data_IF_389767273695
#
_entry.id   IF_389767273695
#
_cell.length_a   1.000
_cell.length_b   1.000
_cell.length_c   1.000
_cell.angle_alpha   90.00
_cell.angle_beta   90.00
_cell.angle_gamma   90.00
#
_symmetry.space_group_name_H-M   'P 1'
#
loop_
_entity.id
_entity.type
_entity.pdbx_description
1 polymer ?
#
# COMPACT_ATOMS: atom_id res chain seq x y z
N UNK A 1 14.38 18.09 -30.25
CA UNK A 1 14.22 16.88 -30.99
C UNK A 1 14.93 15.76 -30.45
N UNK A 2 14.47 15.31 -29.00
CA UNK A 2 15.11 13.98 -29.34
C UNK A 2 14.63 12.85 -29.67
N UNK A 3 14.82 11.64 -30.92
CA UNK A 3 14.11 10.87 -31.43
C UNK A 3 14.50 9.91 -30.18
N UNK A 4 13.25 9.82 -29.41
CA UNK A 4 12.36 8.26 -28.81
C UNK A 4 12.30 7.98 -29.89
N UNK A 5 13.26 6.69 -30.40
CA UNK A 5 12.83 5.72 -31.13
C UNK A 5 12.17 5.04 -30.09
N UNK A 6 10.51 4.82 -30.44
CA UNK A 6 10.09 3.43 -29.90
C UNK A 6 10.75 1.88 -30.15
N UNK A 7 11.75 2.05 -29.15
CA UNK A 7 12.07 0.73 -28.92
C UNK A 7 10.72 -0.10 -28.14
N UNK A 8 11.03 -1.35 -29.27
CA UNK A 8 9.55 -2.47 -29.11
C UNK A 8 8.82 -2.45 -27.38
N UNK A 9 8.43 -2.76 -26.81
CA UNK A 9 8.01 -2.96 -25.53
C UNK A 9 8.42 -4.37 -25.22
N UNK A 10 8.99 -4.51 -24.28
CA UNK A 10 9.26 -6.42 -23.96
C UNK A 10 8.07 -7.17 -23.98
N UNK A 11 6.77 -6.40 -23.50
CA UNK A 11 6.00 -6.90 -23.40
C UNK A 11 5.54 -7.35 -24.83
N UNK A 12 5.63 -6.30 -25.45
CA UNK A 12 5.45 -6.77 -27.30
C UNK A 12 6.16 -7.80 -27.84
N UNK A 13 6.82 -8.06 -27.23
CA UNK A 13 7.97 -9.25 -27.63
C UNK A 13 7.89 -10.88 -26.75
N UNK A 14 7.03 -10.41 -26.13
CA UNK A 14 6.26 -11.89 -25.26
C UNK A 14 5.49 -11.68 -26.00
N UNK A 15 4.61 -11.28 -26.80
CA UNK A 15 3.46 -10.84 -26.76
C UNK A 15 2.17 -10.60 -25.77
N UNK A 16 2.26 -9.90 -25.36
CA UNK A 16 1.54 -9.60 -23.93
C UNK A 16 1.14 -8.07 -24.62
N UNK A 17 -0.23 -7.64 -24.73
CA UNK A 17 -0.42 -6.26 -25.06
C UNK A 17 0.13 -5.24 -23.93
N UNK A 18 0.57 -4.49 -24.27
CA UNK A 18 0.93 -2.99 -23.20
C UNK A 18 -0.51 -2.51 -22.80
N UNK A 19 -0.47 -1.52 -21.98
CA UNK A 19 -1.62 -0.78 -20.84
C UNK A 19 -1.44 0.65 -21.23
N UNK A 20 -2.28 1.60 -21.21
CA UNK A 20 -2.51 3.04 -20.58
C UNK A 20 -3.10 2.82 -19.95
N UNK A 21 -2.59 3.32 -18.41
CA UNK A 21 -3.09 3.11 -17.37
C UNK A 21 -4.20 4.50 -16.89
N UNK A 22 -4.85 5.04 -17.38
CA UNK A 22 -5.83 5.67 -16.62
C UNK A 22 -6.84 5.39 -15.23
N UNK A 23 -6.24 4.49 -14.90
CA UNK A 23 -7.25 3.87 -13.33
C UNK A 23 -6.59 4.06 -12.00
N UNK A 24 -5.31 5.02 -12.12
CA UNK A 24 -4.16 5.01 -11.16
C UNK A 24 -3.69 3.55 -10.17
N UNK A 25 -3.21 3.55 -9.22
CA UNK A 25 -1.77 2.40 -8.64
C UNK A 25 -2.80 1.12 -8.56
N UNK A 26 -3.43 0.48 -9.94
CA UNK A 26 -4.08 -0.60 -9.51
C UNK A 26 -2.77 -2.08 -9.98
N UNK A 27 -2.94 -2.99 -8.62
CA UNK A 27 -1.86 -3.60 -8.85
C UNK A 27 -1.98 -5.15 -9.99
N UNK A 28 -3.59 -5.10 -10.42
CA UNK A 28 -3.30 -6.31 -11.22
C UNK A 28 -3.22 -5.59 -12.91
N UNK A 29 -2.54 -4.27 -13.07
CA UNK A 29 -2.14 -3.87 -14.21
C UNK A 29 -0.48 -3.40 -14.05
N UNK A 30 -0.14 -3.29 -12.99
CA UNK A 30 1.27 -3.45 -12.19
C UNK A 30 1.70 -2.29 -11.58
N UNK A 31 0.59 -1.60 -10.95
CA UNK A 31 0.91 -0.34 -9.86
C UNK A 31 1.10 0.72 -10.32
N UNK A 32 1.94 1.63 -10.22
CA UNK A 32 2.65 2.23 -10.79
C UNK A 32 4.44 2.22 -11.13
N UNK A 33 4.91 2.68 -12.38
CA UNK A 33 5.82 3.07 -13.09
C UNK A 33 7.08 3.22 -11.80
N UNK A 34 8.21 2.33 -12.14
CA UNK A 34 9.19 2.60 -10.66
C UNK A 34 10.06 3.45 -11.28
N UNK A 35 10.41 4.62 -10.24
CA UNK A 35 11.50 6.26 -10.57
C UNK A 35 12.66 5.47 -11.37
N UNK A 36 12.57 6.05 -12.57
CA UNK A 36 14.12 5.73 -13.49
C UNK A 36 14.86 5.63 -12.36
N UNK A 37 15.43 6.80 -11.58
CA UNK A 37 16.65 6.29 -10.29
C UNK A 37 17.00 5.05 -9.68
N UNK A 38 15.42 5.03 -9.17
CA UNK A 38 15.30 3.74 -8.62
C UNK A 38 15.57 2.17 -9.44
N UNK A 39 15.38 2.66 -10.81
CA UNK A 39 15.23 1.35 -11.91
C UNK A 39 16.60 1.20 -11.90
N UNK A 40 17.75 2.39 -11.89
CA UNK A 40 19.35 1.82 -12.44
C UNK A 40 19.47 1.66 -11.30
N UNK A 41 19.10 1.66 -10.12
CA UNK A 41 19.99 1.57 -8.65
C UNK A 41 19.68 -0.53 -8.64
N UNK A 42 18.23 -0.55 -9.01
CA UNK A 42 17.99 -2.06 -9.44
C UNK A 42 19.01 -2.54 -10.25
N UNK A 43 19.50 -2.18 -11.08
CA UNK A 43 19.85 -2.63 -12.46
C UNK A 43 21.43 -2.93 -11.96
N UNK A 44 21.96 -1.96 -11.30
CA UNK A 44 23.36 -1.69 -10.29
C UNK A 44 23.43 -3.13 -9.43
N UNK A 45 22.08 -2.83 -8.19
CA UNK A 45 22.88 -3.80 -7.37
C UNK A 45 22.40 -6.05 -7.77
N UNK A 46 21.63 -5.34 -8.72
CA UNK A 46 21.59 -7.04 -9.16
C UNK A 46 22.90 -7.46 -10.27
N UNK A 47 23.66 -7.02 -10.20
CA UNK A 47 25.30 -7.51 -10.42
C UNK A 47 25.79 -7.80 -9.58
N UNK A 48 25.46 -7.92 -7.89
CA UNK A 48 26.43 -7.23 -7.03
C UNK A 48 25.30 -8.83 -5.63
N UNK A 49 26.59 -9.10 -4.72
CA UNK A 49 26.00 -9.60 -3.53
C UNK A 49 26.08 -8.22 -2.12
N UNK A 50 25.27 -8.92 -1.32
CA UNK A 50 25.16 -8.00 0.00
C UNK A 50 24.17 -9.08 1.21
N UNK A 51 24.83 -8.50 2.36
CA UNK A 51 24.10 -9.12 3.57
C UNK A 51 22.62 -8.76 3.62
N UNK A 52 21.40 -9.29 3.61
CA UNK A 52 20.43 -9.07 4.05
C UNK A 52 19.88 -7.91 4.97
N UNK A 53 20.57 -8.29 6.02
CA UNK A 53 20.36 -7.96 7.33
C UNK A 53 21.24 -6.53 7.09
N UNK A 54 22.57 -6.54 6.85
CA UNK A 54 22.94 -5.29 6.62
C UNK A 54 21.81 -4.03 5.84
N UNK A 55 21.53 -4.47 4.35
CA UNK A 55 20.61 -3.55 3.85
C UNK A 55 19.27 -3.10 4.46
N UNK A 56 18.24 -4.25 4.86
CA UNK A 56 17.52 -4.11 5.85
C UNK A 56 17.92 -2.79 7.28
N UNK A 57 18.99 -3.25 7.61
CA UNK A 57 19.33 -2.24 8.57
C UNK A 57 19.30 -0.85 8.51
N UNK A 58 20.08 -0.99 7.06
CA UNK A 58 20.00 0.65 6.01
C UNK A 58 18.95 1.27 5.61
N UNK A 59 18.12 0.43 5.57
CA UNK A 59 16.14 0.39 4.73
C UNK A 59 16.11 0.60 6.30
N UNK A 60 15.55 0.32 7.56
CA UNK A 60 15.35 0.49 8.78
C UNK A 60 15.52 2.29 9.00
N UNK A 61 16.87 2.80 9.00
CA UNK A 61 17.21 3.94 9.28
C UNK A 61 16.62 5.27 8.77
N UNK A 62 16.75 5.09 7.11
CA UNK A 62 15.86 5.62 6.46
C UNK A 62 14.45 5.98 6.79
N UNK A 63 13.52 4.91 6.83
CA UNK A 63 12.52 4.99 6.61
C UNK A 63 11.86 5.18 8.65
N UNK A 64 12.77 4.96 10.06
CA UNK A 64 12.42 5.54 10.64
C UNK A 64 12.93 7.29 10.70
N UNK A 65 13.55 7.74 10.06
CA UNK A 65 14.28 8.97 9.40
C UNK A 65 13.02 9.86 8.97
N UNK A 66 12.25 9.20 8.36
CA UNK A 66 11.17 9.81 7.13
C UNK A 66 9.55 9.92 7.76
N UNK A 67 9.56 8.73 8.49
CA UNK A 67 8.64 8.57 9.51
C UNK A 67 8.18 9.30 11.04
N UNK A 68 9.57 9.14 11.27
CA UNK A 68 9.60 9.42 12.96
C UNK A 68 9.58 8.55 13.65
N UNK A 69 8.81 7.11 13.30
CA UNK A 69 9.41 5.83 13.83
C UNK A 69 10.68 5.67 14.50
N UNK A 70 10.56 4.46 15.57
CA UNK A 70 11.71 4.15 16.42
C UNK A 70 12.64 3.38 15.16
N UNK A 71 11.72 2.30 14.49
CA UNK A 71 12.88 1.33 13.07
C UNK A 71 11.79 1.04 12.49
N UNK A 72 12.10 0.56 10.99
CA UNK A 72 11.54 0.13 9.88
C UNK A 72 11.89 -0.94 9.53
N UNK A 73 10.95 -1.72 8.48
CA UNK A 73 11.26 -2.84 7.81
C UNK A 73 11.25 -2.56 6.29
N UNK A 74 11.60 -3.48 5.44
CA UNK A 74 10.83 -3.65 3.93
C UNK A 74 10.80 -4.98 3.91
N UNK A 75 9.01 -5.07 3.54
CA UNK A 75 8.41 -6.21 3.23
C UNK A 75 8.16 -6.52 1.68
N UNK A 76 7.47 -7.78 1.24
CA UNK A 76 7.09 -8.06 -0.13
C UNK A 76 5.91 -8.13 -0.50
N UNK A 77 5.14 -6.53 0.16
CA UNK A 77 4.13 -5.91 -0.56
C UNK A 77 3.87 -5.25 1.21
N UNK A 78 2.96 -4.39 1.23
CA UNK A 78 1.98 -4.33 2.41
C UNK A 78 1.56 -4.98 2.98
N UNK A 79 0.83 -5.98 2.53
CA UNK A 79 0.05 -7.78 3.00
C UNK A 79 1.10 -8.54 3.61
N UNK A 80 2.16 -8.53 3.17
CA UNK A 80 3.32 -8.91 3.78
C UNK A 80 3.81 -8.52 5.17
N UNK A 81 4.07 -7.04 4.75
CA UNK A 81 3.64 -5.88 5.71
C UNK A 81 2.96 -6.54 7.19
N UNK A 82 1.33 -6.51 6.91
CA UNK A 82 0.28 -6.65 7.82
C UNK A 82 0.22 -7.96 8.27
N UNK A 83 1.02 -9.08 7.45
CA UNK A 83 0.86 -10.59 8.11
C UNK A 83 1.88 -10.66 9.46
N UNK A 84 3.17 -9.67 8.75
CA UNK A 84 4.48 -9.37 9.77
C UNK A 84 4.10 -8.93 10.91
N UNK A 85 3.33 -7.74 11.08
CA UNK A 85 3.38 -6.96 12.55
C UNK A 85 2.22 -7.88 13.02
N UNK A 86 1.22 -8.39 12.71
CA UNK A 86 0.03 -9.06 13.21
C UNK A 86 1.04 -10.10 13.72
N UNK A 87 2.05 -10.77 13.19
CA UNK A 87 2.92 -11.86 13.98
C UNK A 87 3.97 -11.40 14.89
N UNK A 88 4.12 -10.70 14.76
CA UNK A 88 5.06 -9.67 15.93
C UNK A 88 4.43 -9.92 17.12
N UNK A 89 3.20 -8.69 16.82
CA UNK A 89 1.90 -8.76 17.85
C UNK A 89 1.89 -10.08 19.29
N UNK A 90 1.56 -11.12 18.39
CA UNK A 90 1.46 -12.20 18.80
C UNK A 90 2.33 -12.96 19.39
N UNK A 91 3.36 -12.95 19.26
CA UNK A 91 4.72 -13.53 19.26
C UNK A 91 5.41 -12.83 20.31
N UNK A 92 6.00 -11.70 20.19
CA UNK A 92 6.89 -10.86 20.49
C UNK A 92 8.85 -11.49 20.14
N UNK A 93 9.31 -11.53 21.19
CA UNK A 93 10.58 -12.04 21.14
C UNK A 93 10.27 -13.57 21.16
N UNK A 94 9.46 -14.26 21.65
CA UNK A 94 9.16 -15.99 21.88
C UNK A 94 9.53 -16.58 20.51
N UNK A 95 10.71 -17.24 20.36
CA UNK A 95 11.35 -18.29 19.18
C UNK A 95 10.91 -19.31 19.45
N UNK A 96 10.23 -20.01 20.22
CA UNK A 96 9.21 -21.29 20.22
C UNK A 96 7.73 -20.76 19.66
N UNK A 97 7.31 -19.09 20.01
CA UNK A 97 6.41 -19.06 19.27
C UNK A 97 6.19 -18.47 18.09
N UNK A 98 6.91 -17.57 17.22
CA UNK A 98 7.94 -17.72 16.40
C UNK A 98 7.33 -18.94 15.18
N UNK A 99 8.10 -20.25 15.63
CA UNK A 99 8.39 -20.80 15.18
C UNK A 99 7.03 -21.87 14.77
N UNK A 100 6.17 -21.90 15.39
CA UNK A 100 4.67 -22.57 15.26
C UNK A 100 3.74 -21.84 14.47
N UNK A 101 3.71 -20.86 14.79
CA UNK A 101 3.05 -19.40 13.86
C UNK A 101 2.74 -20.13 12.47
N UNK A 102 1.64 -19.88 12.10
CA UNK A 102 -0.05 -19.53 12.20
C UNK A 102 -0.58 -20.85 13.77
N UNK A 103 0.17 -21.27 13.96
CA UNK A 103 -0.66 -21.92 15.17
C UNK A 103 -0.25 -21.39 16.82
N UNK A 104 -1.47 -20.51 16.92
CA UNK A 104 -1.65 -19.80 18.18
C UNK A 104 -1.70 -20.42 19.59
N UNK A 105 -2.71 -21.75 19.28
CA UNK A 105 -3.29 -22.57 20.35
C UNK A 105 -3.72 -21.75 21.05
N UNK A 106 -3.66 -21.66 22.56
CA UNK A 106 -3.74 -21.03 23.80
C UNK A 106 -3.61 -19.81 23.64
N UNK A 107 -2.24 -19.22 23.22
CA UNK A 107 -1.83 -17.94 23.40
C UNK A 107 -3.03 -16.92 23.18
N UNK A 108 -2.78 -15.42 23.03
CA UNK A 108 -3.09 -13.95 22.99
C UNK A 108 -3.52 -14.25 21.33
N UNK A 109 -4.51 -14.11 20.66
CA UNK A 109 -4.33 -14.29 18.78
C UNK A 109 -5.23 -13.39 18.60
N UNK A 110 -5.92 -12.15 20.00
CA UNK A 110 -7.69 -11.60 18.91
C UNK A 110 -7.09 -10.57 18.21
N UNK A 111 -7.41 -9.80 17.09
CA UNK A 111 -7.19 -8.65 16.63
C UNK A 111 -8.50 -7.84 16.51
N UNK A 112 -8.61 -7.02 17.81
CA UNK A 112 -10.13 -5.95 17.47
C UNK A 112 -9.87 -4.65 16.12
N UNK A 113 -10.40 -5.11 15.28
CA UNK A 113 -11.23 -4.42 14.09
C UNK A 113 -12.24 -4.02 13.63
N UNK A 114 -12.86 -2.32 13.37
CA UNK A 114 -13.81 -1.96 12.94
C UNK A 114 -14.33 -3.04 11.80
N UNK A 115 -15.63 -2.74 11.72
CA UNK A 115 -16.06 -3.48 10.46
C UNK A 115 -15.97 -2.81 9.36
N UNK A 116 -16.43 -1.81 9.18
CA UNK A 116 -16.06 -0.80 8.44
C UNK A 116 -14.82 -0.60 7.45
N UNK A 117 -13.56 -1.24 8.58
CA UNK A 117 -12.22 -1.18 7.75
C UNK A 117 -12.35 -2.49 7.31
N UNK A 118 -12.74 -3.74 7.46
CA UNK A 118 -12.57 -4.95 6.95
C UNK A 118 -12.30 -4.62 5.67
N UNK A 119 -11.31 -5.40 5.00
CA UNK A 119 -10.84 -5.65 3.14
C UNK A 119 -10.88 -6.88 3.32
N UNK A 120 -10.49 -6.93 2.10
CA UNK A 120 -9.72 -8.55 1.31
C UNK A 120 -8.18 -8.41 1.94
N UNK A 121 -7.47 -7.66 2.63
CA UNK A 121 -6.24 -7.18 3.02
C UNK A 121 -6.21 -7.90 4.45
N UNK A 122 -7.52 -8.32 5.44
CA UNK A 122 -7.44 -8.52 6.50
C UNK A 122 -7.24 -10.10 6.72
N UNK A 123 -7.04 -11.08 5.01
CA UNK A 123 -6.40 -12.52 5.48
C UNK A 123 -4.72 -12.16 5.28
N UNK A 124 -4.16 -11.20 5.66
CA UNK A 124 -2.83 -10.94 5.86
C UNK A 124 -3.26 -11.51 7.58
N UNK A 125 -3.59 -10.44 8.24
CA UNK A 125 -3.81 -10.49 9.91
C UNK A 125 -4.10 -11.88 10.27
N UNK A 126 -5.54 -12.70 9.44
CA UNK A 126 -5.78 -14.14 9.60
C UNK A 126 -4.42 -15.46 9.39
N UNK A 127 -4.09 -14.79 8.00
CA UNK A 127 -2.54 -15.61 7.94
C UNK A 127 -1.57 -15.65 8.55
N UNK A 128 -1.60 -14.51 9.32
CA UNK A 128 -0.35 -14.68 11.26
C UNK A 128 -0.87 -15.55 12.26
N UNK A 129 -2.39 -16.09 12.07
CA UNK A 129 -2.86 -16.34 13.20
C UNK A 129 -3.71 -15.99 14.04
N UNK A 130 -3.97 -14.90 13.78
CA UNK A 130 -4.92 -13.80 14.14
C UNK A 130 -6.59 -14.17 13.80
N UNK A 131 -7.29 -14.08 15.05
CA UNK A 131 -8.40 -14.38 15.15
C UNK A 131 -9.15 -12.31 14.85
N UNK A 132 -9.70 -12.42 13.99
CA UNK A 132 -10.39 -10.95 14.08
C UNK A 132 -11.63 -10.56 14.82
N UNK A 133 -11.59 -9.61 16.06
CA UNK A 133 -12.86 -9.57 16.48
C UNK A 133 -13.56 -8.01 15.95
N UNK A 134 -14.52 -8.59 15.14
CA UNK A 134 -15.53 -7.30 14.31
C UNK A 134 -15.87 -6.28 15.28
N UNK A 135 -15.88 -5.64 15.63
CA UNK A 135 -17.29 -4.10 16.09
C UNK A 135 -17.67 -3.54 15.26
N UNK A 136 -18.92 -2.43 15.71
CA UNK A 136 -19.52 -2.02 15.23
C UNK A 136 -20.64 -2.45 13.59
N UNK A 137 -20.88 -1.84 13.10
CA UNK A 137 -22.06 -2.40 11.98
C UNK A 137 -21.60 -1.36 10.93
N UNK A 138 -21.80 -1.87 9.76
CA UNK A 138 -22.01 -1.78 8.35
C UNK A 138 -23.43 -1.88 7.41
N UNK A 139 -24.38 -1.22 7.78
CA UNK A 139 -25.78 -1.68 7.56
C UNK A 139 -25.92 -0.19 6.86
N UNK A 140 -25.64 -0.27 5.40
CA UNK A 140 -25.88 1.05 4.60
C UNK A 140 -27.40 1.32 4.62
N UNK A 141 -28.74 0.11 5.30
CA UNK A 141 -29.65 0.68 5.43
C UNK A 141 -30.28 1.67 6.29
N UNK A 142 -29.92 1.37 7.34
CA UNK A 142 -30.07 2.01 8.56
C UNK A 142 -28.83 3.59 8.70
N UNK A 143 -28.90 3.84 7.46
CA UNK A 143 -28.60 5.49 7.73
C UNK A 143 -27.03 5.69 7.96
N UNK A 144 -26.53 6.80 8.66
CA UNK A 144 -25.20 6.99 9.31
C UNK A 144 -24.92 6.60 10.62
N UNK A 145 -26.02 5.96 11.32
CA UNK A 145 -25.45 4.42 12.09
C UNK A 145 -25.06 3.51 11.81
N UNK A 146 -24.78 2.93 10.34
CA UNK A 146 -25.14 1.94 10.26
C UNK A 146 -23.54 1.46 9.72
N UNK A 147 -22.60 2.64 9.41
CA UNK A 147 -20.83 2.74 8.86
C UNK A 147 -20.04 3.30 10.18
N UNK A 148 -20.83 3.29 11.64
CA UNK A 148 -20.19 3.69 12.40
C UNK A 148 -19.68 2.69 13.39
N UNK A 149 -18.49 2.94 13.83
CA UNK A 149 -17.95 2.70 15.14
C UNK A 149 -17.67 3.32 16.74
N UNK A 150 -18.50 2.65 17.30
CA UNK A 150 -18.35 4.08 18.65
C UNK A 150 -17.39 3.60 19.41
N UNK A 151 -16.92 4.49 19.94
CA UNK A 151 -15.08 4.22 20.79
C UNK A 151 -15.35 3.65 21.63
N UNK A 152 -16.72 3.46 22.27
CA UNK A 152 -16.98 2.57 23.32
C UNK A 152 -17.49 0.90 23.25
N UNK A 153 -17.17 0.64 21.37
CA UNK A 153 -17.80 -0.60 21.26
C UNK A 153 -16.15 -1.19 20.87
N UNK A 154 -14.87 -0.57 21.01
CA UNK A 154 -13.55 -0.68 20.57
C UNK A 154 -13.52 -1.34 21.88
N UNK A 155 -13.09 -0.19 22.94
CA UNK A 155 -12.96 -0.26 24.18
C UNK A 155 -13.26 -1.91 25.25
N UNK A 156 -14.86 -2.02 24.63
CA UNK A 156 -15.24 -3.28 25.42
C UNK A 156 -14.80 -4.95 24.53
N UNK A 157 -14.26 -4.36 23.38
CA UNK A 157 -13.79 -5.41 22.59
C UNK A 157 -12.65 -5.89 23.08
N UNK A 158 -11.61 -5.44 23.48
CA UNK A 158 -10.65 -5.61 24.28
C UNK A 158 -10.56 -6.52 25.26
N UNK A 159 -9.54 -7.42 25.20
CA UNK A 159 -10.00 -8.43 26.58
C UNK A 159 -8.14 -8.85 26.51
N UNK A 160 -8.50 -9.60 27.29
CA UNK A 160 -7.05 -10.70 28.42
C UNK A 160 -6.54 -11.19 26.30
N UNK A 161 -7.28 -11.56 25.56
CA UNK A 161 -6.67 -11.77 24.33
C UNK A 161 -6.51 -11.03 23.20
N UNK A 162 -6.13 -9.79 23.28
CA UNK A 162 -6.16 -9.19 22.11
C UNK A 162 -4.71 -8.77 22.71
N UNK A 163 -4.00 -9.06 21.14
CA UNK A 163 -2.90 -8.28 20.85
C UNK A 163 -2.60 -7.18 20.00
N UNK A 164 -3.32 -6.51 19.53
CA UNK A 164 -3.78 -5.45 18.58
C UNK A 164 -4.80 -5.05 18.47
N UNK A 165 -5.14 -3.83 18.01
CA UNK A 165 -6.44 -2.75 17.34
C UNK A 165 -5.75 -2.52 15.80
N UNK A 166 -6.52 -3.43 14.94
CA UNK A 166 -6.31 -3.10 13.88
C UNK A 166 -7.18 -1.80 12.63
N UNK A 167 -6.06 -0.92 12.10
CA UNK A 167 -7.29 -0.06 11.88
C UNK A 167 -6.37 0.40 10.35
N UNK A 168 -7.68 0.35 9.23
CA UNK A 168 -7.10 0.37 7.66
C UNK A 168 -7.82 2.12 7.71
N UNK A 169 -6.87 3.08 7.25
CA UNK A 169 -6.66 4.68 7.48
C UNK A 169 -7.18 4.87 6.01
N UNK A 170 -8.13 5.79 5.77
CA UNK A 170 -8.50 6.31 4.78
C UNK A 170 -9.53 7.51 5.55
N UNK A 171 -9.75 8.45 4.07
CA UNK A 171 -10.62 9.68 4.54
C UNK A 171 -11.60 9.50 5.07
N UNK A 172 -12.32 8.56 4.81
CA UNK A 172 -13.91 8.08 5.48
C UNK A 172 -14.02 7.09 7.00
N UNK A 173 -12.90 6.63 7.22
CA UNK A 173 -12.57 6.19 8.44
C UNK A 173 -12.51 6.98 10.01
N UNK A 174 -14.04 6.16 10.70
CA UNK A 174 -14.21 6.79 11.48
C UNK A 174 -13.79 5.31 12.57
N UNK A 175 -14.00 5.75 14.16
CA UNK A 175 -13.33 7.19 14.61
C UNK A 175 -11.97 7.21 13.94
N UNK A 176 -11.60 8.65 14.37
CA UNK A 176 -10.43 9.06 13.76
C UNK A 176 -9.07 8.42 14.53
N UNK A 177 -7.80 8.20 13.95
CA UNK A 177 -7.08 6.87 14.48
C UNK A 177 -6.38 7.25 15.68
N UNK A 178 -6.73 8.70 16.35
CA UNK A 178 -6.33 8.81 17.53
C UNK A 178 -7.10 9.06 18.65
N UNK A 179 -8.14 8.96 18.62
CA UNK A 179 -8.79 8.10 19.55
C UNK A 179 -9.15 6.52 19.62
N UNK A 180 -8.83 5.71 18.44
CA UNK A 180 -8.53 4.71 18.97
C UNK A 180 -7.33 4.03 18.93
N UNK A 181 -6.08 4.84 19.22
CA UNK A 181 -4.63 4.52 20.09
C UNK A 181 -5.06 5.11 21.51
N UNK A 182 -5.49 5.99 21.82
CA UNK A 182 -5.78 7.16 22.65
C UNK A 182 -6.72 5.44 23.67
N UNK A 183 -7.76 4.75 22.67
CA UNK A 183 -8.03 3.70 23.73
C UNK A 183 -7.62 2.68 23.13
N UNK A 184 -6.70 2.29 22.57
CA UNK A 184 -6.18 0.81 22.35
C UNK A 184 -4.85 1.15 24.16
N UNK A 185 -4.21 2.20 23.84
CA UNK A 185 -3.07 2.93 24.85
C UNK A 185 -3.89 2.41 26.24
N UNK A 186 -5.17 3.33 26.46
CA UNK A 186 -5.64 2.76 27.77
C UNK A 186 -5.21 1.57 28.42
N UNK A 187 -5.55 0.38 27.43
CA UNK A 187 -5.89 -0.81 27.37
C UNK A 187 -4.35 -1.74 27.45
N UNK A 188 -3.17 -1.31 27.44
CA UNK A 188 -1.79 -1.11 27.12
C UNK A 188 -2.10 -2.66 25.71
N UNK A 189 -2.76 -2.48 24.73
CA UNK A 189 -3.10 -2.72 23.34
C UNK A 189 -2.22 -2.09 22.49
N UNK A 190 -1.37 -2.31 21.41
CA UNK A 190 -1.09 -1.55 20.33
C UNK A 190 -2.00 -1.62 19.10
N UNK A 191 -1.48 -0.33 18.03
CA UNK A 191 -2.48 -0.26 17.12
C UNK A 191 -1.72 -0.90 15.88
N UNK A 192 -2.28 -1.63 14.80
CA UNK A 192 -1.40 -1.88 13.52
C UNK A 192 -2.17 -1.21 12.39
N UNK A 193 -1.78 -0.22 11.83
CA UNK A 193 -2.22 0.98 10.75
C UNK A 193 -2.02 0.17 9.58
N UNK A 194 -2.94 -0.14 8.37
CA UNK A 194 -3.11 -0.43 7.03
C UNK A 194 -2.80 1.27 6.36
N UNK A 195 -2.04 1.44 6.08
CA UNK A 195 -1.72 2.82 4.95
C UNK A 195 -1.42 2.74 3.99
N UNK A 196 -1.78 1.40 3.45
CA UNK A 196 -0.67 0.95 1.78
C UNK A 196 -1.51 1.81 0.74
N UNK A 197 -2.49 2.81 1.20
CA UNK A 197 -2.34 3.42 -0.28
C UNK A 197 -2.78 5.27 -0.10
N UNK A 198 -1.79 5.42 1.46
CA UNK A 198 -1.76 6.76 2.18
C UNK A 198 -0.80 8.08 1.47
N UNK A 199 0.13 7.23 0.68
CA UNK A 199 1.23 7.89 0.52
C UNK A 199 0.95 7.96 -0.59
N UNK A 200 1.30 9.38 -1.80
CA UNK A 200 0.99 10.82 -0.87
C UNK A 200 -0.04 10.96 -0.51
N UNK A 201 0.15 12.23 0.62
CA UNK A 201 1.00 13.31 0.60
C UNK A 201 2.22 12.47 1.23
N UNK A 202 3.78 13.31 1.00
CA UNK A 202 4.50 12.91 1.92
C UNK A 202 4.60 13.14 3.34
N UNK A 203 3.70 13.95 3.84
CA UNK A 203 3.59 14.20 5.38
C UNK A 203 2.62 13.24 5.68
N UNK A 204 1.74 12.32 5.11
CA UNK A 204 1.61 10.99 5.54
C UNK A 204 2.55 10.09 6.34
N UNK A 205 3.80 10.20 5.26
CA UNK A 205 4.60 9.12 6.08
C UNK A 205 4.54 9.12 7.87
N UNK A 206 4.64 10.28 8.43
CA UNK A 206 4.90 10.72 9.68
C UNK A 206 3.52 10.49 10.33
N UNK A 207 2.58 10.72 10.19
CA UNK A 207 1.30 11.83 10.35
C UNK A 207 0.52 10.18 11.76
N UNK A 208 0.72 8.97 10.38
CA UNK A 208 0.26 8.47 11.45
C UNK A 208 0.59 7.46 12.80
N UNK A 209 2.26 7.79 12.65
CA UNK A 209 2.83 7.53 13.66
C UNK A 209 3.24 8.88 14.60
N UNK A 210 2.48 10.31 14.77
CA UNK A 210 2.36 11.02 15.59
C UNK A 210 0.84 10.82 16.00
N UNK A 211 0.14 10.66 15.29
CA UNK A 211 -1.17 9.95 16.00
C UNK A 211 -1.26 8.71 16.70
N UNK A 212 -0.01 8.30 17.00
CA UNK A 212 -0.32 7.47 18.35
C UNK A 212 -0.02 5.55 17.62
N UNK A 213 0.25 5.54 16.29
CA UNK A 213 -0.24 4.16 15.84
C UNK A 213 1.48 3.55 16.20
N UNK A 214 1.50 2.18 16.60
CA UNK A 214 2.46 1.52 17.36
C UNK A 214 3.51 0.71 15.80
N UNK A 215 2.56 0.12 14.93
CA UNK A 215 3.00 0.35 13.56
C UNK A 215 2.32 0.61 12.74
N UNK A 216 3.00 1.24 11.37
CA UNK A 216 2.12 1.24 9.75
C UNK A 216 2.80 1.13 8.78
N UNK A 217 2.27 0.49 7.84
CA UNK A 217 1.80 -0.21 6.89
C UNK A 217 1.85 0.67 5.43
N UNK A 218 2.78 0.98 4.75
CA UNK A 218 2.19 1.55 3.09
C UNK A 218 2.44 0.58 2.28
N UNK A 219 2.63 0.50 1.25
CA UNK A 219 2.95 0.12 -0.15
C UNK A 219 3.96 0.81 -0.70
N UNK A 220 4.93 0.44 -0.85
CA UNK A 220 6.28 0.86 -2.23
C UNK A 220 5.61 0.95 -3.33
N UNK A 221 4.59 -0.01 -3.91
CA UNK A 221 5.01 0.39 -5.31
C UNK A 221 3.36 0.90 -5.41
N UNK A 222 3.14 2.01 -4.84
CA UNK A 222 1.75 3.02 -4.97
C UNK A 222 2.14 4.39 -5.70
N UNK A 223 1.95 5.16 -5.03
CA UNK A 223 2.32 6.42 -5.20
C UNK A 223 3.74 6.97 -4.88
N UNK A 224 4.65 6.03 -3.96
CA UNK A 224 6.12 6.35 -3.79
C UNK A 224 7.01 5.82 -5.26
N UNK A 225 6.27 5.33 -5.84
CA UNK A 225 6.92 4.25 -6.79
C UNK A 225 7.99 3.65 -7.11
N UNK A 226 8.59 3.14 -5.77
CA UNK A 226 9.10 1.43 -5.67
C UNK A 226 8.59 0.44 -6.56
N UNK A 227 9.59 -0.67 -6.61
CA UNK A 227 8.64 -1.88 -6.84
C UNK A 227 7.76 -2.10 -6.41
N UNK A 228 6.52 -2.81 -7.10
CA UNK A 228 5.12 -3.14 -6.78
C UNK A 228 4.91 -4.35 -6.05
N UNK A 229 6.74 -4.92 -5.66
CA UNK A 229 6.20 -5.92 -4.59
C UNK A 229 7.22 -5.97 -3.37
N UNK A 230 7.05 -4.27 -3.05
CA UNK A 230 7.65 -3.85 -1.86
C UNK A 230 6.43 -3.09 -0.59
N UNK A 231 7.05 -3.10 0.15
CA UNK A 231 6.25 -2.78 1.20
C UNK A 231 6.97 -2.16 2.87
N UNK A 232 6.56 -1.06 3.30
CA UNK A 232 7.41 -0.94 4.02
C UNK A 232 6.62 -0.50 5.56
N UNK A 233 7.04 -1.15 6.49
CA UNK A 233 6.58 -1.31 7.72
C UNK A 233 6.99 -0.26 8.40
N UNK A 234 6.43 0.88 9.42
CA UNK A 234 7.61 1.98 10.42
C UNK A 234 6.76 1.46 11.63
N UNK A 235 7.70 1.67 12.78
CA UNK A 235 7.13 1.78 13.88
C UNK A 235 8.06 1.07 15.25
N UNK A 236 7.24 0.70 16.33
CA UNK A 236 8.33 0.78 17.74
C UNK A 236 9.27 -0.44 17.56
N UNK A 237 9.98 -0.21 18.03
CA UNK A 237 11.51 -1.10 17.13
C UNK A 237 11.18 -2.39 17.88
N UNK A 238 10.71 -2.78 19.14
CA UNK A 238 9.98 -4.22 19.59
C UNK A 238 9.13 -5.01 18.21
N UNK A 239 8.64 -4.44 17.36
CA UNK A 239 7.85 -4.97 15.98
C UNK A 239 8.92 -5.23 15.62
N UNK A 240 9.23 -4.33 15.05
CA UNK A 240 9.79 -4.38 13.63
C UNK A 240 11.62 -5.40 14.03
N UNK A 241 12.15 -5.44 15.27
CA UNK A 241 12.83 -6.89 16.09
C UNK A 241 11.96 -7.97 15.66
N UNK A 242 11.28 -8.35 15.91
CA UNK A 242 10.32 -9.53 15.71
C UNK A 242 9.72 -9.69 14.31
N UNK A 243 9.39 -8.53 13.64
CA UNK A 243 9.40 -8.63 12.22
C UNK A 243 10.62 -9.40 11.38
N UNK A 244 11.60 -8.71 11.51
CA UNK A 244 12.94 -8.70 11.23
C UNK A 244 13.28 -10.25 11.56
N UNK A 245 13.11 -11.09 13.03
CA UNK A 245 13.66 -12.01 13.06
C UNK A 245 12.89 -13.25 12.85
N UNK A 246 11.82 -12.90 12.24
CA UNK A 246 10.75 -14.30 11.55
C UNK A 246 10.57 -14.25 9.93
N UNK A 247 11.47 -12.86 9.71
CA UNK A 247 11.30 -12.68 8.09
C UNK A 247 12.83 -12.97 7.78
N UNK A 248 14.03 -12.69 7.94
CA UNK A 248 15.47 -13.13 8.07
C UNK A 248 15.64 -14.33 7.41
N UNK A 249 16.48 -14.55 6.92
CA UNK A 249 17.26 -16.17 6.97
C UNK A 249 18.43 -16.31 7.39
N UNK A 250 18.10 -17.26 9.11
CA UNK A 250 18.58 -17.44 10.08
C UNK A 250 19.16 -18.61 10.05
N UNK A 251 19.33 -18.95 9.00
CA UNK A 251 20.47 -20.67 8.73
C UNK A 251 21.61 -20.17 9.33
N UNK A 252 22.35 -20.28 10.50
CA UNK A 252 23.53 -20.32 10.65
C UNK A 252 23.80 -20.83 12.61
N UNK A 253 24.95 -21.03 12.65
CA UNK A 253 25.23 -21.74 14.38
C UNK A 253 24.73 -20.77 15.10
N UNK A 254 24.60 -20.93 16.26
CA UNK A 254 23.68 -19.77 17.46
C UNK A 254 25.14 -18.88 17.75
N UNK A 255 26.50 -19.65 17.97
CA UNK A 255 27.75 -19.34 18.05
C UNK A 255 28.14 -18.02 17.30
N UNK A 256 27.67 -18.11 15.50
CA UNK A 256 27.80 -17.21 14.38
C UNK A 256 26.97 -16.37 14.26
N UNK A 257 25.68 -16.37 14.68
CA UNK A 257 24.62 -15.50 14.89
C UNK A 257 24.91 -13.99 15.32
N UNK A 258 25.27 -13.22 14.41
CA UNK A 258 25.56 -11.87 14.73
C UNK A 258 24.66 -10.95 13.54
N UNK A 259 23.65 -10.64 13.92
CA UNK A 259 22.05 -9.21 13.33
C UNK A 259 23.01 -8.16 13.59
N UNK A 260 22.75 -7.22 12.54
CA UNK A 260 22.98 -5.76 12.42
C UNK A 260 21.98 -5.87 13.79
N UNK A 261 22.93 -4.91 14.79
CA UNK A 261 22.33 -4.58 16.17
C UNK A 261 21.65 -3.60 15.82
N UNK A 262 21.43 -2.33 15.23
CA UNK A 262 20.35 -1.14 14.01
C UNK A 262 19.25 -2.08 14.14
N UNK A 263 18.93 -3.21 13.74
CA UNK A 263 17.74 -4.03 13.20
C UNK A 263 17.14 -5.13 14.41
N UNK A 264 18.26 -5.61 14.87
CA UNK A 264 17.90 -6.97 16.11
C UNK A 264 18.79 -6.62 16.81
N UNK A 265 18.32 -6.10 18.50
CA UNK A 265 19.05 -6.84 19.64
C UNK A 265 18.73 -8.34 19.73
N UNK A 266 20.34 -9.00 19.98
CA UNK A 266 20.41 -10.48 19.73
C UNK A 266 20.17 -11.11 21.53
N UNK A 267 20.11 -9.84 22.50
CA UNK A 267 19.76 -9.80 23.83
C UNK A 267 18.24 -9.81 24.25
N UNK A 268 17.42 -9.74 22.85
CA UNK A 268 16.08 -9.43 23.29
C UNK A 268 15.46 -11.14 23.20
N UNK A 269 16.75 -12.06 22.48
CA UNK A 269 15.94 -13.77 22.18
C UNK A 269 16.61 -14.80 23.06
N UNK A 270 15.78 -15.41 23.34
CA UNK A 270 16.48 -16.59 24.41
C UNK A 270 17.24 -17.38 22.97
N UNK A 271 16.89 -17.28 21.90
CA UNK A 271 17.94 -18.64 20.71
C UNK A 271 18.09 -17.51 19.37
N UNK A 272 18.55 -18.51 18.61
CA UNK A 272 18.58 -18.14 17.12
C UNK A 272 16.75 -18.64 16.54
N UNK A 273 16.02 -16.98 16.05
CA UNK A 273 15.02 -17.61 15.35
C UNK A 273 15.23 -18.42 13.78
N UNK A 274 15.01 -19.33 14.01
CA UNK A 274 15.01 -20.60 12.93
C UNK A 274 14.19 -20.12 11.50
N UNK A 275 12.90 -20.32 11.07
CA UNK A 275 12.20 -19.88 10.57
C UNK A 275 11.21 -19.41 10.91
N UNK A 276 10.62 -18.32 10.36
CA UNK A 276 9.76 -17.67 11.12
C UNK A 276 8.55 -17.70 9.83
N UNK A 277 7.17 -16.96 10.26
CA UNK A 277 6.37 -17.21 8.84
C UNK A 277 6.22 -16.42 7.86
N UNK A 278 7.22 -15.48 7.62
CA UNK A 278 7.78 -14.28 7.26
C UNK A 278 8.81 -14.98 6.21
N UNK A 279 9.22 -16.10 5.86
CA UNK A 279 9.92 -16.87 5.62
C UNK A 279 9.80 -16.62 3.92
N UNK A 280 8.97 -17.25 3.59
CA UNK A 280 8.56 -17.39 2.22
C UNK A 280 8.46 -16.33 1.61
N UNK A 281 8.14 -15.27 2.34
CA UNK A 281 7.72 -13.88 1.39
C UNK A 281 8.78 -13.03 1.38
N UNK A 282 9.35 -13.56 0.22
CA UNK A 282 11.50 -12.99 0.42
C UNK A 282 10.96 -11.38 -0.08
N UNK A 283 11.73 -10.32 -0.04
CA UNK A 283 12.09 -9.39 -1.11
C UNK A 283 13.26 -9.56 -1.30
N UNK A 284 13.63 -9.12 -2.85
CA UNK A 284 15.47 -9.38 -3.19
C UNK A 284 15.81 -8.13 -2.73
N UNK A 285 17.08 -8.05 -3.38
CA UNK A 285 18.13 -7.58 -2.82
C UNK A 285 17.72 -5.75 -3.62
N UNK A 286 17.79 -6.34 -4.57
CA UNK A 286 17.11 -5.63 -6.31
C UNK A 286 16.04 -4.58 -5.66
N UNK A 287 15.18 -5.10 -5.21
CA UNK A 287 13.73 -4.44 -4.61
C UNK A 287 13.55 -3.47 -3.59
N UNK A 288 14.69 -4.32 -2.73
CA UNK A 288 14.76 -3.34 -1.26
C UNK A 288 15.85 -2.11 -1.73
N UNK A 289 16.73 -2.19 -2.44
CA UNK A 289 17.91 -1.20 -3.52
C UNK A 289 16.98 -0.06 -3.93
N UNK A 290 15.47 -0.57 -5.01
CA UNK A 290 15.15 0.05 -5.34
C UNK A 290 13.63 0.86 -5.21
N UNK A 291 13.65 0.10 -3.78
CA UNK A 291 12.43 0.83 -2.54
C UNK A 291 12.87 1.92 -1.93
N UNK A 292 14.42 1.62 -1.47
CA UNK A 292 15.27 3.20 -0.64
C UNK A 292 15.37 4.28 -1.67
N UNK A 293 15.69 3.84 -2.85
CA UNK A 293 16.28 4.87 -3.38
C UNK A 293 14.71 5.60 -4.17
N UNK A 294 13.87 4.82 -4.50
CA UNK A 294 12.68 5.70 -4.74
C UNK A 294 11.74 6.34 -3.61
N UNK A 295 12.13 5.85 -2.28
CA UNK A 295 11.77 6.63 -0.88
C UNK A 295 12.43 7.64 -0.99
N UNK A 296 13.32 7.85 -0.83
CA UNK A 296 14.38 9.11 -0.92
C UNK A 296 13.70 10.03 -1.80
N UNK A 297 14.11 9.62 -3.07
CA UNK A 297 13.67 10.67 -4.05
C UNK A 297 11.58 10.92 -4.08
N UNK A 298 11.19 10.16 -3.32
CA UNK A 298 9.91 10.72 -3.09
C UNK A 298 9.51 11.92 -1.59
N UNK A 299 10.52 11.57 -0.61
CA UNK A 299 10.68 12.77 0.11
C UNK A 299 11.24 14.05 -0.40
N UNK A 300 12.19 13.91 -1.33
CA UNK A 300 12.56 15.21 -2.00
C UNK A 300 11.93 15.96 -2.99
N UNK A 301 10.60 15.21 -3.85
CA UNK A 301 9.94 15.82 -4.44
C UNK A 301 8.92 16.77 -4.68
N UNK A 302 9.16 17.80 -5.04
CA UNK A 302 8.35 18.89 -4.67
C UNK A 302 6.74 18.21 -5.11
N UNK A 303 5.98 17.90 -4.12
CA UNK A 303 4.85 17.62 -4.51
C UNK A 303 3.74 18.49 -4.84
N UNK A 304 4.16 20.00 -4.20
CA UNK A 304 2.91 20.91 -5.08
C UNK A 304 3.46 20.65 -6.70
N UNK A 305 4.35 21.10 -7.40
CA UNK A 305 4.64 20.80 -8.98
C UNK A 305 4.26 19.54 -9.39
N UNK A 306 4.20 18.44 -8.31
CA UNK A 306 3.89 17.45 -9.38
C UNK A 306 1.93 17.19 -9.10
N UNK A 307 1.76 17.82 -8.22
CA UNK A 307 -0.41 18.07 -8.00
C UNK A 307 -0.75 19.13 -9.04
N UNK A 308 0.40 20.01 -9.65
CA UNK A 308 -0.09 21.45 -10.71
C UNK A 308 0.26 20.00 -12.55
N UNK A 309 0.97 19.26 -11.99
CA UNK A 309 1.46 18.88 -13.06
C UNK A 309 -0.33 17.79 -13.59
N UNK A 310 -0.76 17.05 -12.84
CA UNK A 310 -2.18 16.31 -12.59
C UNK A 310 -3.07 17.44 -13.05
N UNK A 311 -3.07 17.88 -12.05
CA UNK A 311 -4.42 19.22 -12.23
C UNK A 311 -4.52 19.56 -14.06
N UNK A 312 -2.92 19.96 -14.34
CA UNK A 312 -3.17 20.67 -15.91
C UNK A 312 -3.81 19.11 -16.61
N UNK A 313 -2.92 18.17 -16.46
CA UNK A 313 -3.50 17.17 -17.40
C UNK A 313 -4.77 16.93 -17.18
N UNK A 314 -5.46 16.56 -16.13
CA UNK A 314 -6.85 16.26 -16.34
C UNK A 314 -7.86 17.84 -16.59
N UNK A 315 -7.58 18.59 -16.28
CA UNK A 315 -8.02 20.20 -17.00
C UNK A 315 -7.89 19.21 -18.30
N UNK A 316 -6.98 19.26 -19.17
CA UNK A 316 -6.78 18.94 -20.95
C UNK A 316 -7.58 17.86 -20.76
N UNK A 317 -7.82 17.08 -20.29
CA UNK A 317 -8.69 15.37 -20.64
C UNK A 317 -10.28 15.66 -20.45
N UNK A 318 -10.20 16.61 -19.82
CA UNK A 318 -11.68 17.23 -19.23
C UNK A 318 -12.48 17.92 -20.55
N UNK A 319 -10.95 19.14 -20.59
CA UNK A 319 -11.97 19.99 -22.11
C UNK A 319 -12.21 19.36 -23.17
N UNK A 320 -10.97 18.54 -23.65
CA UNK A 320 -11.42 17.39 -24.50
C UNK A 320 -12.83 16.70 -24.86
N UNK A 321 -12.99 15.81 -23.64
CA UNK A 321 -13.98 15.33 -23.31
C UNK A 321 -15.41 15.66 -23.69
N UNK A 322 -15.33 17.20 -22.55
CA UNK A 322 -16.89 18.01 -23.11
C UNK A 322 -16.72 18.16 -24.39
N UNK A 323 -15.89 18.57 -25.48
CA UNK A 323 -15.91 19.23 -26.41
C UNK A 323 -16.30 18.27 -27.20
N UNK A 324 -16.12 17.00 -27.56
CA UNK A 324 -16.89 15.28 -27.58
C UNK A 324 -18.22 15.30 -27.27
N UNK A 325 -18.43 16.21 -26.06
CA UNK A 325 -19.68 16.12 -25.72
C UNK A 325 -20.16 15.28 -24.76
N UNK A 326 -19.35 14.43 -23.86
CA UNK A 326 -19.58 14.07 -22.77
C UNK A 326 -19.48 14.86 -21.67
N UNK A 327 -20.70 14.47 -20.53
CA UNK A 327 -20.55 15.07 -19.39
C UNK A 327 -18.95 14.60 -18.72
N UNK A 328 -18.69 15.77 -18.57
CA UNK A 328 -17.63 15.29 -17.54
C UNK A 328 -17.64 16.34 -16.09
N UNK A 329 -16.85 15.71 -14.55
CA UNK A 329 -16.87 16.41 -13.56
C UNK A 329 -15.61 16.40 -13.21
N UNK A 330 -14.92 17.17 -12.42
CA UNK A 330 -13.59 17.04 -12.24
C UNK A 330 -13.83 17.26 -10.00
N UNK A 331 -12.98 16.14 -9.73
CA UNK A 331 -13.26 15.39 -8.36
C UNK A 331 -11.98 16.53 -8.02
N UNK A 332 -11.99 17.01 -6.53
CA UNK A 332 -11.23 18.08 -6.12
C UNK A 332 -9.99 16.95 -5.02
N UNK A 333 -9.35 16.85 -5.07
CA UNK A 333 -8.58 15.72 -3.54
C UNK A 333 -8.47 16.11 -2.45
N UNK A 334 -9.47 14.72 -1.95
CA UNK A 334 -9.64 14.92 -0.70
C UNK A 334 -9.35 13.78 -0.26
N UNK A 335 -8.57 13.83 1.19
CA UNK A 335 -7.91 12.65 1.75
C UNK A 335 -6.68 11.97 1.00
N UNK A 336 -7.16 11.18 0.81
CA UNK A 336 -6.17 10.09 0.12
C UNK A 336 -6.28 9.95 -1.55
N UNK A 337 -7.05 10.68 -1.94
CA UNK A 337 -7.01 11.20 -3.69
C UNK A 337 -6.31 12.57 -3.57
N UNK A 338 -5.38 12.32 -4.18
CA UNK A 338 -4.05 13.88 -3.67
C UNK A 338 -3.94 14.33 -5.35
N UNK A 339 -4.80 13.56 -6.33
CA UNK A 339 -4.80 14.05 -7.82
C UNK A 339 -6.17 14.00 -8.06
N UNK A 340 -6.61 15.45 -8.68
CA UNK A 340 -8.32 15.72 -9.35
C UNK A 340 -8.36 14.22 -10.28
N UNK A 341 -9.60 13.76 -10.33
CA UNK A 341 -9.90 12.80 -11.27
C UNK A 341 -10.67 13.71 -12.51
N UNK A 342 -11.30 13.04 -13.75
CA UNK A 342 -11.83 13.44 -14.38
C UNK A 342 -12.88 12.46 -14.17
N UNK A 343 -14.31 12.34 -13.94
CA UNK A 343 -15.44 11.50 -13.75
C UNK A 343 -16.32 11.95 -15.09
N UNK A 344 -16.45 10.81 -15.65
CA UNK A 344 -17.10 10.76 -17.15
C UNK A 344 -18.49 10.03 -17.03
N UNK A 345 -19.61 10.89 -16.98
CA UNK A 345 -20.94 10.74 -16.99
C UNK A 345 -21.26 9.83 -18.49
N UNK A 346 -21.78 8.67 -19.10
CA UNK A 346 -22.19 7.94 -19.34
C UNK A 346 -24.05 7.93 -19.84
N UNK A 347 -24.57 9.20 -19.02
CA UNK A 347 -25.96 9.02 -18.97
C UNK A 347 -26.60 9.93 -20.29
N UNK A 348 -27.28 9.25 -20.72
CA UNK A 348 -27.82 10.13 -22.06
C UNK A 348 -27.00 9.48 -23.44
N UNK A 349 -26.01 8.56 -23.83
CA UNK A 349 -25.56 8.54 -24.42
C UNK A 349 -25.77 6.85 -24.81
N UNK A 350 -25.57 6.37 -25.83
CA UNK A 350 -26.12 5.24 -26.60
C UNK A 350 -25.05 4.12 -26.01
N UNK A 351 -23.72 4.08 -25.84
CA UNK A 351 -22.80 3.35 -25.16
C UNK A 351 -22.56 3.18 -23.69
N UNK A 352 -22.93 2.57 -23.04
CA UNK A 352 -23.17 2.40 -21.38
C UNK A 352 -21.58 2.39 -20.69
N UNK A 353 -21.21 2.75 -19.81
CA UNK A 353 -19.85 2.58 -19.32
C UNK A 353 -19.28 1.10 -18.91
N UNK A 354 -20.18 0.22 -19.09
CA UNK A 354 -20.04 -1.31 -19.09
C UNK A 354 -19.41 -1.60 -20.22
N UNK A 355 -19.99 -1.00 -21.46
CA UNK A 355 -19.48 -1.39 -22.89
C UNK A 355 -18.15 -0.94 -23.22
N UNK A 356 -18.48 0.38 -23.03
CA UNK A 356 -17.21 1.54 -22.84
C UNK A 356 -15.96 0.64 -22.23
N UNK A 357 -15.89 0.55 -21.31
CA UNK A 357 -15.14 0.08 -20.14
C UNK A 357 -14.45 -1.68 -21.08
N UNK A 358 -15.31 -2.32 -21.70
CA UNK A 358 -15.10 -3.69 -22.35
C UNK A 358 -14.45 -3.01 -23.68
N UNK A 359 -14.41 -2.26 -24.32
CA UNK A 359 -14.55 -1.94 -25.65
C UNK A 359 -12.37 -1.24 -25.62
N UNK A 360 -12.55 -0.47 -24.36
CA UNK A 360 -11.25 -0.15 -24.49
C UNK A 360 -10.48 -1.32 -23.72
N UNK A 361 -10.76 -2.26 -23.36
CA UNK A 361 -9.63 -3.35 -22.92
C UNK A 361 -9.73 -4.30 -24.44
N UNK A 362 -10.50 -4.23 -25.15
CA UNK A 362 -9.92 -4.47 -26.45
C UNK A 362 -9.02 -3.94 -27.29
N UNK A 363 -8.48 -2.59 -27.04
CA UNK A 363 -7.64 -1.83 -27.98
C UNK A 363 -5.91 -2.19 -27.77
N UNK A 364 -5.45 -2.00 -28.67
CA UNK A 364 -3.85 -2.02 -28.79
C UNK A 364 -3.23 -0.72 -28.56
N UNK A 365 -2.16 -0.31 -27.48
CA UNK A 365 -2.15 -0.54 -25.98
C UNK A 365 -3.80 -0.86 -25.69
N UNK A 366 -4.19 -1.76 -24.54
CA UNK A 366 -5.57 -1.09 -24.34
C UNK A 366 -5.64 0.04 -23.31
N UNK A 367 -6.22 0.26 -22.75
CA UNK A 367 -6.84 1.47 -21.96
C UNK A 367 -7.66 1.30 -20.64
N UNK A 368 -7.00 1.38 -20.04
CA UNK A 368 -7.54 1.00 -18.46
C UNK A 368 -8.48 2.13 -17.76
N UNK A 369 -9.26 2.37 -17.54
CA UNK A 369 -10.44 3.54 -16.44
C UNK A 369 -10.69 3.09 -15.30
N UNK A 370 -10.23 3.84 -14.29
CA UNK A 370 -11.37 3.81 -13.26
C UNK A 370 -12.97 3.35 -13.45
N UNK A 371 -13.91 2.22 -13.10
CA UNK A 371 -14.67 1.43 -13.65
C UNK A 371 -15.37 1.19 -11.91
N UNK A 372 -14.99 1.98 -10.60
CA UNK A 372 -15.97 1.39 -9.38
C UNK A 372 -17.27 2.16 -9.52
N UNK A 373 -17.71 3.38 -10.33
CA UNK A 373 -18.96 3.82 -10.13
C UNK A 373 -19.63 3.29 -11.74
N UNK A 374 -19.22 2.13 -11.86
CA UNK A 374 -19.69 1.49 -13.46
C UNK A 374 -21.34 1.02 -13.25
N UNK A 375 -21.52 0.84 -12.16
CA UNK A 375 -23.02 0.80 -12.12
C UNK A 375 -24.09 2.05 -12.16
N UNK A 376 -23.23 3.34 -11.58
CA UNK A 376 -23.95 4.74 -12.08
C UNK A 376 -23.69 5.66 -13.69
N UNK A 377 -23.28 4.20 -14.57
CA UNK A 377 -22.97 4.75 -15.94
C UNK A 377 -21.58 5.56 -15.77
N UNK A 378 -20.78 5.68 -14.78
CA UNK A 378 -19.40 6.05 -14.91
C UNK A 378 -18.55 5.57 -14.84
N UNK A 379 -17.28 6.44 -15.79
CA UNK A 379 -15.79 6.19 -15.77
C UNK A 379 -15.60 7.22 -14.98
N UNK A 380 -13.79 6.76 -14.98
CA UNK A 380 -12.96 7.72 -14.48
C UNK A 380 -11.65 7.82 -14.54
N UNK A 381 -10.62 8.94 -14.87
CA UNK A 381 -9.69 9.07 -15.52
C UNK A 381 -8.92 9.87 -14.56
N UNK A 382 -7.86 9.00 -14.19
CA UNK A 382 -6.35 9.33 -12.86
C UNK A 382 -5.69 9.65 -13.74
N UNK A 383 -5.04 10.74 -13.08
CA UNK A 383 -3.67 11.24 -13.94
C UNK A 383 -2.70 10.50 -13.56
N UNK A 384 -2.53 10.17 -12.04
CA UNK A 384 -1.14 9.54 -11.69
C UNK A 384 -0.01 8.77 -12.65
N UNK A 385 -0.86 7.82 -13.25
CA UNK A 385 -0.03 6.60 -13.73
C UNK A 385 0.05 7.16 -15.43
N UNK A 386 -0.38 8.38 -16.27
CA UNK A 386 -0.36 8.92 -17.34
C UNK A 386 0.89 10.26 -17.71
N UNK A 387 1.25 9.57 -18.93
CA UNK A 387 2.24 10.90 -19.52
C UNK A 387 1.19 11.68 -20.00
N UNK A 388 1.56 12.57 -21.04
CA UNK A 388 0.79 13.65 -21.27
C UNK A 388 -0.11 12.69 -23.21
N UNK A 389 0.74 12.17 -23.36
CA UNK A 389 0.75 11.27 -24.59
C UNK A 389 -0.26 10.35 -24.25
N UNK A 390 -0.03 9.72 -23.45
CA UNK A 390 -1.10 8.91 -22.84
C UNK A 390 -2.85 9.14 -22.62
N UNK A 391 -2.55 10.33 -22.12
CA UNK A 391 -3.55 10.81 -21.61
C UNK A 391 -4.56 11.06 -22.93
N UNK A 392 -3.52 11.76 -23.92
CA UNK A 392 -4.53 12.12 -25.17
C UNK A 392 -4.71 11.22 -25.99
N UNK A 393 -4.30 9.95 -25.69
CA UNK A 393 -4.54 8.18 -26.33
C UNK A 393 -5.86 7.79 -25.83
N UNK A 394 -5.93 7.71 -24.76
CA UNK A 394 -6.88 7.89 -23.53
C UNK A 394 -8.45 8.09 -24.17
N UNK A 395 -8.02 9.79 -24.02
CA UNK A 395 -9.12 10.89 -24.26
C UNK A 395 -9.84 10.52 -26.05
N UNK A 396 -8.76 9.84 -26.85
CA UNK A 396 -8.80 9.60 -28.05
C UNK A 396 -9.66 8.19 -28.04
N UNK A 397 -9.44 7.42 -27.83
CA UNK A 397 -10.01 5.61 -27.51
C UNK A 397 -11.65 6.54 -27.15
N UNK A 398 -11.69 6.78 -25.91
CA UNK A 398 -12.84 7.00 -24.71
C UNK A 398 -13.85 7.93 -26.21
N UNK A 399 -13.51 8.72 -27.17
CA UNK A 399 -14.56 9.23 -27.45
C UNK A 399 -14.26 8.39 -29.01
N UNK A 400 -13.98 7.62 -29.38
CA UNK A 400 -13.77 7.26 -30.59
C UNK A 400 -15.16 6.16 -30.60
N UNK A 401 -14.90 5.26 -29.46
CA UNK A 401 -16.34 4.07 -28.81
C UNK A 401 -17.49 4.54 -28.72
N UNK A 402 -17.39 6.31 -28.35
CA UNK A 402 -18.40 7.07 -28.41
C UNK A 402 -19.05 7.25 -29.05
N UNK A 403 -18.28 7.39 -29.97
CA UNK A 403 -18.93 7.78 -31.56
C UNK A 403 -19.52 6.56 -32.60
N UNK A 404 -19.24 5.58 -32.35
CA UNK A 404 -19.23 4.49 -32.89
C UNK A 404 -18.52 4.21 -33.76
#
# INVERSE_FOLDING_TARGET
MSEHTCEDSVYEELGVPTVVNAAGTKTRIGGSRIRPEALEDMRRAAGEFVELGDLQARASELIAEVTGAEAGYVTSGAAAGLLLSAAAAIAGTDVALMDRLPDTGDVPDEIVMPRTHRTGYDHALRAAGATIVDVGTNDHHLGTGATNVEPWEIERAITDRTVAVGYVQKSYTRPDLSVVTEIAHDNDVPVIVDAAAEAPPVENLSAFVEAGADVVVFSGGKGIRGPQTTGIVAGEREYIESIAAQHLDMHVAADAWNPPEGLIDRANFDGVPRQGIGRPMKVGKEELVGLVSALDSFVEEDQQAVREEWSARIGRVTDRLREGGLDVTTTEPEGTSVAPEAVVSLSGVETSARDLVAALRDENPRVYVGADSIDADEIVVNPMCLTDDEADYAVSRILAVVDG
#
